data_IF_621041326832
#
_entry.id   IF_621041326832
#
_cell.length_a   1.000
_cell.length_b   1.000
_cell.length_c   1.000
_cell.angle_alpha   90.00
_cell.angle_beta   90.00
_cell.angle_gamma   90.00
#
_symmetry.space_group_name_H-M   'P 1'
#
loop_
_entity.id
_entity.type
_entity.pdbx_description
1 polymer ?
#
# COMPACT_ATOMS: atom_id res chain seq x y z
N UNK A 1 30.46 4.09 -1.51
CA UNK A 1 29.36 3.53 -2.21
C UNK A 1 28.93 2.31 -1.29
N UNK A 2 28.00 2.09 -0.62
CA UNK A 2 27.10 1.00 0.68
C UNK A 2 26.70 0.08 -0.39
N UNK A 3 27.24 -0.88 -0.69
CA UNK A 3 26.85 -1.86 -1.41
C UNK A 3 25.64 -2.53 -1.26
N UNK A 4 24.45 -2.83 -1.68
CA UNK A 4 23.56 -3.25 -1.33
C UNK A 4 23.79 -4.79 -1.95
N UNK A 5 24.15 -5.75 -0.92
CA UNK A 5 24.20 -7.22 -1.32
C UNK A 5 22.89 -7.72 -1.37
N UNK A 6 23.02 -8.19 -2.21
CA UNK A 6 21.76 -8.97 -3.02
C UNK A 6 20.40 -9.90 -1.76
N UNK A 7 20.72 -9.36 -0.97
CA UNK A 7 19.19 -9.65 -0.11
C UNK A 7 17.98 -8.71 -0.39
N UNK A 8 16.80 -8.77 -0.60
CA UNK A 8 15.60 -8.52 -0.85
C UNK A 8 15.65 -7.61 0.29
N UNK A 9 16.11 -6.32 0.80
CA UNK A 9 15.83 -5.71 2.22
C UNK A 9 14.17 -5.42 1.91
N UNK A 10 13.33 -6.09 3.10
CA UNK A 10 12.21 -5.74 3.16
C UNK A 10 11.97 -4.49 3.67
N UNK A 11 12.46 -3.54 3.23
CA UNK A 11 12.32 -2.24 3.53
C UNK A 11 10.68 -1.85 3.75
N UNK A 12 9.83 -0.93 4.97
CA UNK A 12 8.57 -1.03 5.09
C UNK A 12 8.46 0.22 4.28
N UNK A 13 7.91 0.17 2.84
CA UNK A 13 7.79 1.21 2.14
C UNK A 13 6.45 2.16 2.73
N UNK A 14 6.76 3.28 3.04
CA UNK A 14 5.68 4.11 3.20
C UNK A 14 4.71 3.95 1.48
N UNK A 15 2.79 3.51 2.36
CA UNK A 15 2.10 3.99 1.71
C UNK A 15 1.25 5.31 2.47
N UNK A 16 0.95 5.99 1.24
CA UNK A 16 0.47 6.84 1.37
C UNK A 16 -1.14 6.70 0.99
N UNK A 17 -1.92 7.03 2.33
CA UNK A 17 -3.63 6.43 1.92
C UNK A 17 -4.21 7.42 2.11
N UNK A 18 -4.88 8.36 1.15
CA UNK A 18 -5.78 9.63 1.42
C UNK A 18 -7.26 8.83 2.04
N UNK A 19 -7.74 8.56 2.73
CA UNK A 19 -8.92 8.13 2.95
C UNK A 19 -9.93 9.19 3.58
N UNK A 20 -11.00 8.90 2.64
CA UNK A 20 -12.68 9.05 2.99
C UNK A 20 -12.95 8.43 4.11
N UNK A 21 -13.48 8.69 5.12
CA UNK A 21 -14.00 8.06 6.33
C UNK A 21 -15.73 8.57 5.76
N UNK A 22 -16.29 7.12 6.61
CA UNK A 22 -17.91 7.18 6.95
C UNK A 22 -18.40 8.11 8.07
N UNK A 23 -19.79 8.38 7.92
CA UNK A 23 -20.43 8.68 9.02
C UNK A 23 -20.00 8.30 10.25
N UNK A 24 -19.98 7.33 10.74
CA UNK A 24 -19.19 6.78 11.86
C UNK A 24 -17.68 6.96 12.45
N UNK A 25 -16.92 8.01 11.19
CA UNK A 25 -15.31 8.20 11.34
C UNK A 25 -14.91 6.52 11.15
N UNK A 26 -15.31 5.39 10.28
CA UNK A 26 -14.51 4.55 9.96
C UNK A 26 -13.77 4.64 8.45
N UNK A 27 -12.90 4.32 8.25
CA UNK A 27 -12.10 4.38 6.89
C UNK A 27 -13.34 3.80 6.12
N UNK A 28 -13.47 4.40 5.03
CA UNK A 28 -14.05 3.82 3.49
C UNK A 28 -13.10 3.22 2.14
N UNK A 29 -12.75 2.17 3.18
CA UNK A 29 -11.56 1.86 2.07
C UNK A 29 -12.02 1.42 0.73
N UNK A 30 -13.28 0.93 0.43
CA UNK A 30 -13.56 0.83 -1.18
C UNK A 30 -14.11 2.08 -1.90
N UNK A 31 -14.33 2.44 -0.84
CA UNK A 31 -14.65 4.48 -1.57
C UNK A 31 -12.79 5.15 -2.12
N UNK A 32 -11.52 4.11 -1.63
CA UNK A 32 -10.39 5.09 -1.23
C UNK A 32 -9.68 4.52 -2.73
N UNK A 33 -9.41 5.18 -3.68
CA UNK A 33 -8.48 5.07 -5.26
C UNK A 33 -6.32 5.05 -4.83
N UNK A 34 -6.52 3.89 -3.77
CA UNK A 34 -5.49 3.31 -3.31
C UNK A 34 -4.58 3.10 -3.89
N UNK A 35 -3.36 3.68 -3.86
CA UNK A 35 -1.87 3.93 -4.89
C UNK A 35 -0.90 3.55 -4.45
N UNK A 36 -0.24 2.27 -4.88
CA UNK A 36 1.39 1.80 -3.94
C UNK A 36 2.20 1.90 -4.93
N UNK A 37 3.62 2.60 -4.61
CA UNK A 37 4.97 2.74 -4.92
C UNK A 37 5.48 1.35 -5.52
N UNK A 38 5.63 0.99 -6.52
CA UNK A 38 6.53 -0.17 -6.66
C UNK A 38 8.02 0.39 -7.20
N UNK A 39 9.07 0.18 -6.45
CA UNK A 39 10.21 0.36 -6.91
C UNK A 39 11.60 -0.34 -7.35
N UNK A 40 10.82 -1.43 -8.10
CA UNK A 40 12.13 -2.16 -8.95
C UNK A 40 11.19 -1.94 -10.21
N UNK A 41 9.89 -1.88 -10.79
CA UNK A 41 9.51 -0.78 -11.52
C UNK A 41 9.23 -0.05 -12.10
N UNK A 42 9.95 0.95 -11.04
CA UNK A 42 9.45 2.83 -10.90
C UNK A 42 8.01 2.98 -11.39
N UNK A 43 7.38 2.03 -11.16
CA UNK A 43 5.34 2.38 -11.42
C UNK A 43 4.85 2.73 -10.03
N UNK A 44 4.00 3.23 -9.85
CA UNK A 44 2.43 3.37 -9.46
C UNK A 44 1.38 2.31 -9.89
N UNK A 45 1.31 1.71 -8.93
CA UNK A 45 0.12 0.36 -8.92
C UNK A 45 -1.49 0.71 -8.19
N UNK A 46 -2.53 1.17 -8.82
CA UNK A 46 -3.69 0.81 -7.61
C UNK A 46 -4.21 -0.04 -7.53
N UNK A 47 -4.14 -0.05 -6.00
CA UNK A 47 -5.31 -1.10 -5.26
C UNK A 47 -6.69 -1.49 -5.69
N UNK A 48 -7.12 -2.29 -6.45
CA UNK A 48 -8.27 -2.34 -7.40
C UNK A 48 -9.56 -2.80 -5.74
N UNK A 49 -9.42 -4.48 -5.47
CA UNK A 49 -10.10 -4.95 -4.51
C UNK A 49 -8.96 -5.63 -3.01
N UNK A 50 -10.51 -5.84 -2.12
CA UNK A 50 -10.08 -6.44 -1.24
C UNK A 50 -9.50 -7.93 -1.43
N UNK A 51 -8.44 -8.63 -1.13
CA UNK A 51 -8.54 -9.80 -1.40
C UNK A 51 -8.60 -11.48 -0.25
N UNK A 52 -9.52 -10.38 0.49
CA UNK A 52 -9.29 -11.51 1.66
C UNK A 52 -9.70 -10.79 3.00
N UNK A 53 -10.54 -11.39 4.21
CA UNK A 53 -10.07 -10.93 5.69
C UNK A 53 -8.99 -11.29 6.17
N UNK A 54 -8.20 -11.33 7.09
CA UNK A 54 -7.60 -11.93 7.98
C UNK A 54 -7.94 -12.55 8.85
N UNK A 55 -7.94 -13.77 9.20
CA UNK A 55 -8.75 -14.54 9.86
C UNK A 55 -8.00 -14.07 11.22
N UNK A 56 -8.91 -14.03 12.47
CA UNK A 56 -8.89 -13.43 13.95
C UNK A 56 -8.02 -14.63 14.48
#
# INVERSE_FOLDING_TARGET
MKSFSKKACFLPQPVLIIGTYDDNGKPDVEKMNLITFNPVSLKYLRIENSVGKELK
#
